data_IF_269151956112
#
_entry.id   IF_269151956112
#
_cell.length_a   1.000
_cell.length_b   1.000
_cell.length_c   1.000
_cell.angle_alpha   90.00
_cell.angle_beta   90.00
_cell.angle_gamma   90.00
#
_symmetry.space_group_name_H-M   'P 1'
#
loop_
_entity.id
_entity.type
_entity.pdbx_description
1 polymer ?
#
# COMPACT_ATOMS: atom_id res chain seq x y z
N UNK A 1 23.18 -9.36 -27.84
CA UNK A 1 22.28 -8.13 -27.69
C UNK A 1 22.85 -6.73 -26.98
N UNK A 2 22.23 -5.55 -27.70
CA UNK A 2 23.04 -4.20 -27.39
C UNK A 2 22.28 -3.53 -26.06
N UNK A 3 23.35 -2.99 -25.19
CA UNK A 3 23.22 -2.75 -24.11
C UNK A 3 21.61 -1.75 -23.59
N UNK A 4 21.32 -1.11 -24.96
CA UNK A 4 20.08 -0.86 -24.83
C UNK A 4 18.67 -2.08 -24.48
N UNK A 5 18.60 -2.87 -25.60
CA UNK A 5 17.61 -4.01 -25.17
C UNK A 5 17.87 -4.58 -23.74
N UNK A 6 18.68 -4.88 -23.38
CA UNK A 6 19.06 -5.24 -21.85
C UNK A 6 17.81 -4.16 -21.12
N UNK A 7 18.53 -3.07 -21.15
CA UNK A 7 17.94 -1.68 -20.31
C UNK A 7 16.38 -1.69 -20.09
N UNK A 8 15.62 -2.32 -21.73
CA UNK A 8 14.27 -2.29 -22.21
C UNK A 8 13.96 -3.29 -21.30
N UNK A 9 14.46 -4.69 -21.30
CA UNK A 9 13.84 -5.27 -20.54
C UNK A 9 13.88 -5.44 -19.31
N UNK A 10 14.83 -4.35 -18.75
CA UNK A 10 15.49 -4.36 -17.08
C UNK A 10 13.98 -2.92 -16.90
N UNK A 11 13.55 -2.78 -17.60
CA UNK A 11 12.78 -1.55 -17.12
C UNK A 11 11.20 -2.73 -17.32
N UNK A 12 10.84 -2.75 -18.08
CA UNK A 12 10.12 -3.97 -18.11
C UNK A 12 9.53 -4.60 -17.46
N UNK A 13 10.53 -5.13 -16.87
CA UNK A 13 10.52 -5.84 -15.44
C UNK A 13 10.02 -5.30 -14.01
N UNK A 14 10.88 -4.18 -14.07
CA UNK A 14 10.46 -3.24 -12.95
C UNK A 14 9.12 -2.97 -13.12
N UNK A 15 8.36 -2.39 -14.19
CA UNK A 15 7.16 -2.41 -14.32
C UNK A 15 6.23 -3.40 -13.99
N UNK A 16 6.54 -4.51 -14.53
CA UNK A 16 6.20 -5.61 -14.19
C UNK A 16 5.63 -5.45 -12.42
N UNK A 17 7.11 -5.73 -12.20
CA UNK A 17 7.09 -6.16 -10.16
C UNK A 17 6.60 -4.88 -9.61
N UNK A 18 6.52 -3.55 -9.86
CA UNK A 18 5.83 -2.83 -9.05
C UNK A 18 4.13 -3.10 -9.65
N UNK A 19 3.68 -3.49 -10.56
CA UNK A 19 2.22 -3.43 -10.86
C UNK A 19 2.01 -4.36 -10.21
N UNK A 20 2.32 -5.75 -10.10
CA UNK A 20 1.83 -7.16 -9.37
C UNK A 20 2.34 -6.77 -8.08
N UNK A 21 3.11 -6.03 -7.03
CA UNK A 21 3.39 -5.52 -6.01
C UNK A 21 2.18 -4.58 -5.87
N UNK A 22 1.37 -4.04 -6.55
CA UNK A 22 0.19 -3.25 -6.11
C UNK A 22 -1.20 -3.74 -6.40
N UNK A 23 -1.13 -4.85 -7.17
CA UNK A 23 -2.21 -5.96 -7.02
C UNK A 23 -2.16 -6.86 -6.17
N UNK A 24 -1.02 -7.14 -5.41
CA UNK A 24 -1.07 -7.68 -3.67
C UNK A 24 -1.35 -7.07 -2.76
N UNK A 25 -1.15 -5.98 -2.54
CA UNK A 25 -1.31 -4.95 -1.89
C UNK A 25 -3.08 -4.79 -2.04
N UNK A 26 -3.46 -4.46 -3.16
CA UNK A 26 -4.81 -4.13 -3.10
C UNK A 26 -5.42 -5.45 -3.00
N UNK A 27 -5.12 -6.78 -3.53
CA UNK A 27 -5.98 -7.97 -2.92
C UNK A 27 -5.68 -8.05 -1.31
N UNK A 28 -4.50 -7.61 -1.43
CA UNK A 28 -4.56 -7.90 0.93
C UNK A 28 -5.08 -6.67 1.37
N UNK A 29 -5.30 -5.58 0.93
CA UNK A 29 -6.48 -4.60 1.61
C UNK A 29 -7.75 -5.45 1.57
N UNK A 30 -8.35 -5.91 0.26
CA UNK A 30 -9.91 -6.32 0.09
C UNK A 30 -10.36 -7.16 0.91
N UNK A 31 -9.09 -7.95 1.63
CA UNK A 31 -9.39 -9.17 2.17
C UNK A 31 -9.21 -8.83 3.93
N UNK A 32 -8.10 -8.02 4.31
CA UNK A 32 -7.91 -7.10 5.99
C UNK A 32 -8.60 -6.19 5.81
N UNK A 33 -8.75 -5.29 5.17
CA UNK A 33 -8.98 -4.27 5.25
C UNK A 33 -8.32 -2.94 6.04
N UNK A 34 -6.98 -3.45 6.02
CA UNK A 34 -5.61 -2.88 6.07
C UNK A 34 -5.15 -1.61 5.80
N UNK A 35 -5.81 -0.35 6.34
CA UNK A 35 -5.32 0.54 5.71
C UNK A 35 -3.72 1.06 5.00
N UNK A 36 -3.14 0.76 5.73
CA UNK A 36 -1.47 0.38 5.56
C UNK A 36 -1.62 -0.38 3.97
N UNK A 37 -1.99 -0.65 3.76
CA UNK A 37 -1.73 -1.35 2.30
C UNK A 37 -2.27 -1.33 1.16
N UNK A 38 -3.69 -0.30 1.47
CA UNK A 38 -4.21 0.64 0.11
C UNK A 38 -3.47 1.85 -0.17
N UNK A 39 -2.68 2.08 1.39
CA UNK A 39 -1.59 3.42 1.11
C UNK A 39 -0.37 2.91 0.19
N UNK A 40 -0.03 1.59 0.49
CA UNK A 40 0.94 0.81 -0.22
C UNK A 40 0.90 1.12 -1.29
N UNK A 41 -0.50 0.07 -2.06
CA UNK A 41 -1.11 -0.02 -3.00
C UNK A 41 -0.94 1.89 -3.79
N UNK A 42 -1.08 2.16 -3.20
CA UNK A 42 -1.11 3.75 -3.80
C UNK A 42 0.58 4.21 -3.82
N UNK A 43 1.47 4.07 -3.62
CA UNK A 43 2.62 4.22 -3.26
C UNK A 43 3.70 3.12 -4.86
N UNK A 44 3.15 1.73 -4.75
CA UNK A 44 3.37 0.98 -5.73
C UNK A 44 2.89 1.38 -7.18
N UNK A 45 1.82 2.00 -7.36
CA UNK A 45 1.37 2.62 -8.59
C UNK A 45 1.64 3.61 -8.91
N UNK A 46 2.08 5.08 -7.72
CA UNK A 46 3.31 6.28 -8.26
C UNK A 46 4.38 5.69 -8.81
N UNK A 47 5.03 4.39 -7.68
CA UNK A 47 6.44 4.22 -8.69
C UNK A 47 5.93 3.71 -9.87
N UNK A 48 5.29 3.15 -10.51
CA UNK A 48 4.63 2.47 -11.50
C UNK A 48 5.13 3.95 -12.54
N UNK A 49 4.04 4.79 -12.38
CA UNK A 49 4.11 5.90 -13.43
C UNK A 49 5.36 6.59 -13.40
N UNK A 50 6.04 6.88 -12.22
CA UNK A 50 7.46 7.12 -12.38
C UNK A 50 8.45 6.33 -13.02
N UNK A 51 8.42 4.57 -13.11
CA UNK A 51 9.16 4.52 -13.92
C UNK A 51 8.94 4.19 -15.57
N UNK A 52 7.76 4.57 -15.68
CA UNK A 52 6.90 4.91 -17.01
C UNK A 52 7.46 6.07 -17.45
N UNK A 53 7.24 7.28 -16.85
CA UNK A 53 7.93 8.53 -17.11
C UNK A 53 9.35 8.54 -17.63
N UNK A 54 10.18 7.89 -17.28
CA UNK A 54 11.19 7.49 -17.43
C UNK A 54 11.84 6.66 -18.84
N UNK A 55 10.80 5.77 -18.93
CA UNK A 55 10.77 4.99 -20.41
C UNK A 55 9.96 5.45 -21.49
N UNK A 56 9.06 6.71 -21.27
CA UNK A 56 8.48 7.19 -22.19
C UNK A 56 9.89 8.41 -22.76
N UNK A 57 10.72 8.86 -21.79
CA UNK A 57 11.81 9.74 -22.25
C UNK A 57 12.65 8.92 -22.93
N UNK A 58 13.64 7.55 -21.94
CA UNK A 58 14.42 7.05 -23.27
C UNK A 58 13.47 6.54 -24.21
N UNK A 59 12.24 6.43 -24.44
CA UNK A 59 11.57 6.03 -26.35
C UNK A 59 11.87 7.16 -26.72
N UNK A 60 10.96 8.82 -26.35
CA UNK A 60 10.81 10.15 -27.10
C UNK A 60 12.07 10.58 -27.99
N UNK A 61 13.08 10.69 -27.04
CA UNK A 61 14.61 11.01 -27.38
C UNK A 61 15.17 10.27 -28.29
N UNK A 62 15.18 8.76 -28.30
CA UNK A 62 15.86 7.99 -29.31
C UNK A 62 14.65 8.42 -30.30
N UNK A 63 13.35 8.49 -30.47
CA UNK A 63 12.87 8.65 -31.25
C UNK A 63 13.24 10.02 -32.13
N UNK A 64 13.31 11.22 -31.55
CA UNK A 64 13.77 12.17 -31.73
C UNK A 64 15.42 12.09 -32.17
N UNK A 65 16.05 11.60 -31.82
CA UNK A 65 17.76 11.60 -32.39
C UNK A 65 17.62 10.55 -33.49
N UNK A 66 16.42 10.29 -34.09
CA UNK A 66 16.56 9.28 -35.39
C UNK A 66 16.25 10.27 -36.90
N UNK A 67 15.65 10.94 -36.07
CA UNK A 67 15.23 11.98 -37.03
C UNK A 67 15.31 13.34 -36.46
N UNK A 68 16.33 13.74 -36.19
CA UNK A 68 17.44 14.81 -35.91
C UNK A 68 18.76 14.32 -36.68
N UNK A 69 19.00 13.08 -36.29
CA UNK A 69 20.27 13.00 -37.47
C UNK A 69 20.21 12.83 -38.35
N UNK A 70 18.80 13.29 -39.22
CA UNK A 70 18.68 13.41 -40.71
C UNK A 70 18.79 14.98 -40.98
N UNK A 71 18.44 16.30 -39.90
CA UNK A 71 18.39 16.98 -40.59
C UNK A 71 19.46 18.36 -40.03
N UNK A 72 19.97 18.16 -38.56
CA UNK A 72 21.08 18.99 -38.14
C UNK A 72 22.36 18.53 -37.42
N UNK A 73 23.76 18.69 -38.31
CA UNK A 73 24.51 18.99 -37.72
C UNK A 73 25.51 19.99 -36.95
N UNK A 74 24.49 20.17 -36.06
CA UNK A 74 25.05 21.42 -34.94
C UNK A 74 24.27 21.81 -33.56
N UNK A 75 24.93 22.03 -32.28
CA UNK A 75 24.18 22.19 -30.91
C UNK A 75 24.34 20.71 -30.33
N UNK A 76 24.91 20.75 -29.64
CA UNK A 76 25.52 19.60 -28.18
C UNK A 76 24.58 20.25 -26.99
N UNK A 77 23.56 20.37 -27.08
CA UNK A 77 23.38 21.15 -25.74
C UNK A 77 21.97 20.29 -25.21
N UNK A 78 21.83 18.71 -25.46
CA UNK A 78 20.78 18.62 -24.84
C UNK A 78 21.14 17.06 -24.24
N UNK A 79 22.19 16.53 -23.74
CA UNK A 79 22.57 15.47 -23.47
C UNK A 79 22.10 14.91 -22.21
N UNK A 80 21.65 16.03 -21.44
CA UNK A 80 20.82 16.19 -20.38
C UNK A 80 19.48 16.84 -20.47
N UNK A 81 18.96 16.56 -21.26
CA UNK A 81 17.35 16.80 -21.99
C UNK A 81 16.56 15.54 -21.19
N UNK A 82 16.59 15.54 -19.96
CA UNK A 82 15.61 14.65 -19.01
C UNK A 82 14.37 15.45 -19.46
N UNK A 83 13.04 14.85 -19.76
CA UNK A 83 11.33 15.11 -19.87
C UNK A 83 11.39 16.53 -18.23
N UNK A 84 10.20 16.61 -18.51
CA UNK A 84 9.53 17.60 -17.52
C UNK A 84 10.14 17.01 -16.13
N UNK A 85 10.54 17.87 -15.83
CA UNK A 85 11.35 17.43 -14.45
C UNK A 85 10.07 17.49 -13.13
N UNK A 86 8.87 18.36 -13.75
CA UNK A 86 7.97 18.39 -12.66
C UNK A 86 6.96 16.99 -12.47
N UNK A 87 6.51 16.34 -13.86
CA UNK A 87 5.70 15.09 -13.40
C UNK A 87 6.46 14.27 -12.52
N UNK A 88 8.18 13.98 -12.67
CA UNK A 88 9.22 13.13 -11.13
C UNK A 88 8.57 13.46 -10.20
N UNK A 89 8.35 14.79 -9.78
CA UNK A 89 7.98 15.59 -8.36
C UNK A 89 6.33 15.04 -8.07
N UNK A 90 5.64 15.11 -8.74
CA UNK A 90 4.30 14.13 -8.93
C UNK A 90 4.42 12.92 -8.50
N UNK A 91 5.08 12.14 -9.03
CA UNK A 91 4.97 10.55 -9.04
C UNK A 91 6.12 10.34 -7.84
N UNK A 92 7.04 10.75 -7.25
CA UNK A 92 8.28 10.90 -6.02
C UNK A 92 7.30 11.24 -5.12
N UNK A 93 6.60 12.22 -5.22
CA UNK A 93 5.88 12.72 -4.09
C UNK A 93 4.82 11.67 -3.54
N UNK A 94 4.32 11.20 -4.10
CA UNK A 94 3.37 9.84 -4.70
C UNK A 94 3.86 8.65 -3.67
N UNK A 95 4.89 8.30 -3.93
CA UNK A 95 5.95 7.02 -3.60
C UNK A 95 6.40 7.72 -2.06
N UNK A 96 7.25 8.77 -1.67
CA UNK A 96 7.26 8.99 -0.57
C UNK A 96 6.11 9.05 0.27
N UNK A 97 5.14 9.70 0.29
CA UNK A 97 3.88 10.26 0.89
C UNK A 97 3.57 8.28 1.25
N UNK A 98 3.03 7.64 0.43
CA UNK A 98 2.56 6.51 0.83
C UNK A 98 3.50 5.68 1.56
N UNK A 99 5.15 5.78 1.47
CA UNK A 99 5.69 5.44 2.28
C UNK A 99 5.62 5.73 3.57
N UNK A 100 5.54 7.24 3.84
CA UNK A 100 5.83 7.76 5.25
C UNK A 100 4.36 7.51 6.06
N UNK A 101 2.92 7.82 5.20
CA UNK A 101 1.77 7.28 5.66
C UNK A 101 1.87 5.84 6.14
N UNK A 102 2.34 4.92 5.89
CA UNK A 102 2.64 3.41 5.66
C UNK A 102 3.30 3.06 7.35
N UNK A 103 4.35 4.59 7.75
CA UNK A 103 5.39 4.78 8.77
C UNK A 103 4.34 5.11 9.84
N UNK A 104 3.87 6.18 9.59
CA UNK A 104 2.77 7.21 10.58
C UNK A 104 1.31 6.06 11.13
N UNK A 105 0.99 5.13 10.29
CA UNK A 105 0.08 4.05 10.33
C UNK A 105 0.61 3.22 11.55
N UNK A 106 2.10 2.95 11.08
CA UNK A 106 2.71 1.92 12.36
C UNK A 106 3.04 2.44 13.27
N UNK A 107 3.00 3.91 13.83
CA UNK A 107 3.49 4.38 15.48
C UNK A 107 1.39 4.88 15.35
N UNK A 108 0.83 5.15 14.49
CA UNK A 108 -0.53 5.51 15.27
C UNK A 108 -0.37 7.04 15.56
N UNK A 109 0.33 7.70 14.32
CA UNK A 109 0.50 9.23 14.25
C UNK A 109 -0.33 9.85 14.30
N UNK A 110 -1.28 10.63 15.39
CA UNK A 110 -2.49 11.29 14.78
C UNK A 110 -2.37 13.35 14.45
N UNK A 111 -1.19 13.36 14.48
CA UNK A 111 -0.82 14.79 13.52
C UNK A 111 -1.09 14.86 11.93
N UNK A 112 -2.21 15.47 11.53
CA UNK A 112 -2.49 15.49 10.02
C UNK A 112 -1.41 16.39 9.82
N UNK A 113 -0.95 17.71 10.36
CA UNK A 113 0.48 18.30 9.87
C UNK A 113 1.43 17.91 9.49
N UNK A 114 1.84 16.57 11.11
CA UNK A 114 3.06 16.08 11.08
C UNK A 114 2.86 14.48 9.89
N UNK A 115 2.39 14.77 9.37
CA UNK A 115 1.59 13.72 8.32
C UNK A 115 1.69 14.24 6.65
N UNK A 116 1.80 15.57 6.77
CA UNK A 116 1.91 16.21 5.71
C UNK A 116 3.43 16.81 5.26
N UNK A 117 3.91 16.99 6.81
CA UNK A 117 5.18 17.41 6.33
C UNK A 117 6.83 16.97 5.71
N UNK A 118 6.68 15.38 5.43
CA UNK A 118 7.74 15.56 4.36
C UNK A 118 6.99 15.66 2.84
N UNK A 119 6.05 15.51 2.38
CA UNK A 119 5.77 15.66 1.72
C UNK A 119 5.54 17.34 1.06
N UNK A 120 5.32 18.03 2.31
CA UNK A 120 5.74 19.42 1.71
C UNK A 120 6.94 19.94 1.57
N UNK A 121 7.64 19.13 2.18
CA UNK A 121 9.82 19.54 2.00
C UNK A 121 10.07 19.07 0.98
N UNK A 122 9.59 18.28 0.32
CA UNK A 122 9.65 17.56 -0.77
C UNK A 122 9.77 18.15 -1.70
N UNK A 123 8.27 18.19 -1.95
CA UNK A 123 7.82 19.13 -2.91
C UNK A 123 8.29 20.71 -2.89
N UNK A 124 8.36 21.26 -2.25
CA UNK A 124 9.13 22.54 -1.91
C UNK A 124 10.46 22.58 -2.07
N UNK A 125 11.24 22.24 -1.77
CA UNK A 125 12.64 21.20 -2.08
C UNK A 125 12.55 21.19 -3.16
N UNK A 126 11.99 20.24 -3.84
CA UNK A 126 12.17 20.26 -5.31
C UNK A 126 12.34 21.50 -6.71
N UNK A 127 11.40 22.05 -5.34
CA UNK A 127 10.68 23.36 -6.85
C UNK A 127 11.58 24.09 -6.58
N UNK A 128 12.47 24.28 -5.08
CA UNK A 128 13.23 25.37 -4.60
C UNK A 128 14.41 25.22 -5.42
N UNK A 129 15.27 23.89 -5.57
CA UNK A 129 15.92 23.62 -6.64
C UNK A 129 15.82 23.97 -7.86
N UNK A 130 15.02 23.55 -8.24
CA UNK A 130 14.25 23.90 -9.73
C UNK A 130 14.24 25.02 -10.24
N UNK A 131 13.97 26.31 -9.29
CA UNK A 131 13.55 27.86 -9.87
C UNK A 131 14.84 28.32 -9.54
N UNK A 132 15.90 27.81 -8.61
CA UNK A 132 16.96 28.73 -7.88
C UNK A 132 18.89 28.43 -8.18
N UNK A 133 18.40 26.91 -8.65
CA UNK A 133 19.92 26.40 -8.87
C UNK A 133 20.06 26.29 -10.28
N UNK A 134 20.90 26.41 -11.30
CA UNK A 134 21.11 26.22 -12.50
C UNK A 134 21.21 24.81 -12.78
N UNK A 135 21.09 24.18 -14.38
CA UNK A 135 20.91 23.03 -14.02
C UNK A 135 22.05 22.13 -14.55
N UNK A 136 22.83 22.56 -13.78
CA UNK A 136 24.42 22.12 -13.73
C UNK A 136 24.63 20.73 -12.69
N UNK A 137 25.94 19.87 -12.65
CA UNK A 137 25.91 18.75 -12.09
C UNK A 137 25.59 18.41 -10.51
N UNK A 138 25.67 19.83 -10.33
CA UNK A 138 25.22 19.97 -8.76
C UNK A 138 23.42 20.47 -8.44
N UNK A 139 22.75 21.14 -9.86
CA UNK A 139 21.27 21.44 -9.41
C UNK A 139 21.04 20.12 -9.43
N UNK A 140 21.34 18.99 -10.54
CA UNK A 140 20.84 18.22 -10.80
C UNK A 140 20.91 17.07 -9.54
N UNK A 141 22.18 16.69 -9.46
CA UNK A 141 22.53 16.13 -7.61
C UNK A 141 21.62 16.35 -6.60
N UNK A 142 21.37 18.23 -6.68
CA UNK A 142 20.57 18.55 -5.18
C UNK A 142 18.61 17.94 -5.47
N UNK A 143 18.25 18.11 -6.48
CA UNK A 143 17.18 17.91 -7.23
C UNK A 143 16.70 16.73 -6.96
N UNK A 144 17.84 15.42 -7.90
CA UNK A 144 17.05 14.29 -7.08
C UNK A 144 17.56 13.79 -5.89
N UNK A 145 18.23 14.27 -5.43
CA UNK A 145 18.74 13.90 -4.05
C UNK A 145 17.78 14.05 -2.88
N UNK A 146 16.86 15.05 -2.96
CA UNK A 146 16.02 15.59 -2.20
C UNK A 146 14.72 14.02 -1.92
N UNK A 147 14.51 13.32 -2.57
CA UNK A 147 14.24 11.77 -2.22
C UNK A 147 14.69 11.32 -1.06
N UNK A 148 16.35 11.38 -1.36
CA UNK A 148 17.19 10.68 -0.42
C UNK A 148 17.15 11.13 1.09
N UNK A 149 17.17 12.75 1.04
CA UNK A 149 16.72 13.96 2.01
C UNK A 149 15.54 13.27 2.86
N UNK A 150 14.72 12.65 2.16
CA UNK A 150 12.91 12.88 3.07
C UNK A 150 13.77 11.11 3.53
N UNK A 151 13.78 10.21 2.66
CA UNK A 151 13.84 8.77 3.18
C UNK A 151 14.88 9.00 3.93
N UNK A 152 15.95 9.03 4.31
CA UNK A 152 16.75 9.59 5.48
C UNK A 152 16.14 10.22 6.63
N UNK A 153 15.03 11.46 6.91
CA UNK A 153 14.56 11.86 7.68
C UNK A 153 13.58 10.34 8.31
N UNK A 154 12.86 9.93 7.04
CA UNK A 154 12.02 8.92 7.87
C UNK A 154 12.80 7.95 8.81
N UNK A 155 13.96 7.32 8.15
CA UNK A 155 14.75 6.54 8.78
C UNK A 155 15.32 6.81 10.14
N UNK A 156 15.35 8.21 10.40
CA UNK A 156 15.98 8.88 11.31
C UNK A 156 14.98 8.84 12.37
N UNK A 157 13.56 9.20 11.93
CA UNK A 157 12.07 9.00 12.44
C UNK A 157 12.16 8.01 13.72
N UNK A 158 12.24 7.06 12.54
CA UNK A 158 12.04 5.14 12.86
C UNK A 158 13.56 5.22 14.03
N UNK A 159 14.80 5.41 13.75
CA UNK A 159 15.58 5.16 14.47
C UNK A 159 15.21 6.11 15.99
N UNK A 160 15.19 7.22 16.33
CA UNK A 160 14.50 8.29 17.39
C UNK A 160 13.44 7.44 18.04
N UNK A 161 12.51 6.63 17.10
CA UNK A 161 11.22 6.39 18.38
C UNK A 161 11.99 4.94 18.83
N UNK A 162 12.94 3.93 18.07
CA UNK A 162 13.31 2.67 18.65
C UNK A 162 14.14 3.33 19.76
N UNK A 163 14.88 4.08 20.14
CA UNK A 163 15.63 4.34 21.21
C UNK A 163 14.61 5.27 22.27
N UNK A 164 13.79 6.05 21.66
CA UNK A 164 13.02 6.64 22.61
C UNK A 164 11.90 5.89 23.11
N UNK A 165 11.34 4.46 22.64
CA UNK A 165 10.37 3.52 23.14
C UNK A 165 10.86 2.96 24.47
N UNK A 166 10.51 3.38 25.80
CA UNK A 166 10.80 2.64 26.75
C UNK A 166 10.15 1.00 26.98
N UNK A 167 8.46 0.97 26.18
CA UNK A 167 8.22 -0.37 26.11
C UNK A 167 8.47 -1.42 25.38
N UNK A 168 9.36 -2.45 26.20
CA UNK A 168 9.43 -3.54 25.70
C UNK A 168 8.66 -4.43 24.17
N UNK A 169 7.55 -3.59 24.25
CA UNK A 169 6.85 -4.45 22.88
C UNK A 169 6.76 -3.60 21.98
N UNK A 170 6.99 -2.50 21.77
CA UNK A 170 7.26 -1.55 20.47
C UNK A 170 8.25 -1.93 19.96
N UNK A 171 9.52 -1.99 20.62
CA UNK A 171 10.83 -2.30 20.51
C UNK A 171 10.96 -3.65 19.87
N UNK A 172 10.22 -4.64 20.72
CA UNK A 172 10.06 -5.95 20.26
C UNK A 172 9.64 -6.32 18.49
N UNK A 173 8.30 -5.57 18.51
CA UNK A 173 7.58 -5.18 17.06
C UNK A 173 8.62 -5.23 16.04
N UNK A 174 9.52 -3.63 16.15
CA UNK A 174 10.10 -3.21 15.55
C UNK A 174 11.36 -3.89 15.11
N UNK A 175 11.59 -4.61 16.29
CA UNK A 175 12.83 -5.79 15.69
C UNK A 175 12.69 -6.95 15.16
N UNK A 176 11.48 -7.57 15.02
CA UNK A 176 10.91 -8.03 14.23
C UNK A 176 11.04 -8.16 12.44
N UNK A 177 11.11 -6.55 11.91
CA UNK A 177 11.09 -6.03 10.80
C UNK A 177 12.50 -5.31 10.72
N UNK A 178 13.48 -5.72 11.63
CA UNK A 178 14.83 -5.14 11.55
C UNK A 178 15.23 -5.31 10.25
N UNK A 179 15.28 -6.05 9.52
CA UNK A 179 15.70 -6.65 8.36
C UNK A 179 15.31 -5.59 7.00
N UNK A 180 13.75 -5.38 7.07
CA UNK A 180 13.18 -4.20 6.49
C UNK A 180 14.27 -2.72 7.09
N UNK A 181 13.94 -2.53 7.55
CA UNK A 181 14.66 -1.03 8.03
C UNK A 181 15.90 -1.13 7.32
N UNK A 182 16.86 -2.12 7.67
CA UNK A 182 18.54 -2.18 7.69
C UNK A 182 18.41 -2.66 5.89
N UNK A 183 17.66 -3.17 5.37
CA UNK A 183 17.76 -2.69 3.75
C UNK A 183 17.23 -1.39 3.07
N UNK A 184 15.92 -0.87 4.16
CA UNK A 184 15.66 0.89 3.40
C UNK A 184 16.87 1.79 3.40
N UNK A 185 17.59 1.28 4.89
CA UNK A 185 19.11 2.13 5.15
C UNK A 185 19.90 1.53 4.17
N UNK A 186 20.40 0.85 3.76
CA UNK A 186 21.28 0.29 3.00
C UNK A 186 21.36 0.83 1.48
N UNK A 187 20.04 0.55 0.97
CA UNK A 187 19.47 1.33 -0.32
C UNK A 187 19.58 2.43 -0.12
N UNK A 188 18.84 3.50 0.60
CA UNK A 188 18.71 4.66 0.62
C UNK A 188 20.62 5.29 0.63
N UNK A 189 21.72 4.73 0.95
CA UNK A 189 22.88 5.24 0.99
C UNK A 189 23.28 4.72 -0.78
N UNK A 190 23.04 3.89 -0.86
CA UNK A 190 23.22 3.36 -2.14
C UNK A 190 22.90 4.24 -3.33
N UNK A 191 21.23 4.79 -3.14
CA UNK A 191 20.90 5.77 -3.93
C UNK A 191 21.98 6.73 -4.10
N UNK A 192 21.96 7.69 -2.79
CA UNK A 192 22.90 8.65 -3.07
C UNK A 192 24.54 8.64 -3.07
N UNK A 193 24.59 7.30 -2.85
CA UNK A 193 26.43 7.39 -3.95
C UNK A 193 26.39 7.00 -5.39
N UNK A 194 25.11 6.24 -5.54
CA UNK A 194 24.67 6.03 -7.19
C UNK A 194 24.77 7.34 -7.95
N UNK A 195 24.28 8.19 -7.17
CA UNK A 195 23.89 9.53 -8.00
C UNK A 195 25.23 10.53 -7.80
N UNK A 196 25.83 10.36 -6.39
CA UNK A 196 27.52 10.99 -6.28
C UNK A 196 27.99 10.62 -7.32
N UNK A 197 28.42 8.97 -7.58
CA UNK A 197 29.42 8.63 -8.73
C UNK A 197 29.16 9.39 -9.64
N UNK A 198 27.91 8.69 -10.59
CA UNK A 198 27.53 9.48 -11.82
C UNK A 198 27.85 10.82 -11.86
N UNK A 199 27.36 11.48 -11.16
CA UNK A 199 26.97 13.06 -11.37
C UNK A 199 28.33 14.06 -11.77
N UNK A 200 29.30 13.37 -10.00
CA UNK A 200 30.53 14.05 -10.35
C UNK A 200 32.16 13.30 -11.08
N UNK A 201 31.80 11.76 -10.78
CA UNK A 201 33.16 11.35 -11.20
C UNK A 201 33.03 10.33 -12.46
N UNK A 202 31.48 10.16 -13.34
CA UNK A 202 31.86 9.43 -14.99
C UNK A 202 31.70 10.48 -15.81
N UNK A 203 32.56 10.57 -16.50
CA UNK A 203 32.66 11.60 -17.45
C UNK A 203 31.97 11.48 -18.51
N UNK A 204 31.43 13.07 -18.67
CA UNK A 204 30.36 13.06 -19.63
C UNK A 204 30.42 12.23 -21.36
N UNK A 205 31.96 11.75 -21.80
CA UNK A 205 32.04 11.49 -22.82
C UNK A 205 31.82 10.55 -22.75
N UNK A 206 32.37 9.41 -22.04
CA UNK A 206 31.44 7.93 -22.02
C UNK A 206 30.10 7.76 -22.07
N UNK A 207 29.52 8.83 -21.31
CA UNK A 207 28.15 8.77 -21.62
C UNK A 207 28.20 8.90 -23.11
N UNK A 208 28.39 10.28 -23.52
CA UNK A 208 27.65 10.22 -24.95
C UNK A 208 28.26 9.30 -25.72
N UNK A 209 29.44 8.46 -25.59
CA UNK A 209 29.67 7.45 -26.53
C UNK A 209 28.74 5.99 -26.64
N UNK A 210 27.65 6.08 -25.53
CA UNK A 210 26.67 5.24 -25.45
C UNK A 210 27.05 3.90 -24.28
N UNK A 211 28.21 4.02 -23.80
CA UNK A 211 29.02 2.76 -23.11
C UNK A 211 28.87 2.93 -21.98
N UNK A 212 28.48 3.46 -21.48
CA UNK A 212 27.72 3.49 -19.81
C UNK A 212 26.11 4.02 -19.95
N UNK A 213 25.26 3.35 -19.61
CA UNK A 213 23.90 4.09 -19.87
C UNK A 213 23.72 5.10 -18.67
N UNK A 214 24.10 6.54 -18.64
CA UNK A 214 23.90 7.33 -18.04
C UNK A 214 22.02 7.92 -17.99
N UNK A 215 21.44 7.91 -17.11
CA UNK A 215 20.39 8.45 -17.26
C UNK A 215 20.10 9.14 -15.97
N UNK A 216 19.92 10.63 -15.45
CA UNK A 216 19.71 10.91 -13.98
C UNK A 216 18.46 10.36 -13.11
N UNK A 217 17.55 10.25 -14.22
CA UNK A 217 16.41 9.30 -13.67
C UNK A 217 16.29 7.62 -13.63
N UNK A 218 17.36 7.02 -13.98
CA UNK A 218 17.57 5.35 -13.73
C UNK A 218 18.28 5.21 -12.99
N UNK A 219 18.16 5.44 -11.34
CA UNK A 219 18.83 4.81 -10.25
C UNK A 219 19.17 3.48 -9.91
N UNK A 220 19.84 2.67 -10.70
CA UNK A 220 19.41 1.35 -10.29
C UNK A 220 19.18 0.87 -8.87
N UNK A 221 19.69 1.53 -7.42
CA UNK A 221 19.50 0.97 -6.21
C UNK A 221 18.45 1.94 -5.84
N UNK A 222 17.57 2.93 -6.28
CA UNK A 222 16.68 3.45 -6.10
C UNK A 222 15.48 2.13 -6.59
N UNK A 223 15.80 1.92 -7.52
CA UNK A 223 15.09 0.32 -8.26
C UNK A 223 14.88 -0.75 -7.29
N UNK A 224 16.41 -0.93 -6.89
CA UNK A 224 16.88 -2.15 -5.97
C UNK A 224 15.50 -1.82 -4.44
N UNK A 225 15.54 -0.87 -4.41
CA UNK A 225 14.88 -0.53 -2.98
C UNK A 225 13.63 -0.58 -2.98
N UNK A 226 13.35 -0.30 -4.19
CA UNK A 226 11.22 -0.50 -4.29
C UNK A 226 11.09 -1.72 -4.96
N UNK A 227 12.32 -2.74 -5.54
CA UNK A 227 12.17 -4.35 -5.18
C UNK A 227 12.07 -4.89 -3.89
N UNK A 228 13.19 -4.39 -2.86
CA UNK A 228 13.31 -4.79 -1.46
C UNK A 228 11.88 -4.63 -1.15
N UNK A 229 11.20 -3.25 -1.20
CA UNK A 229 10.09 -2.77 -0.65
C UNK A 229 8.96 -3.62 -0.97
N UNK A 230 8.50 -4.23 -2.17
CA UNK A 230 7.77 -5.06 -2.70
C UNK A 230 8.06 -6.47 -2.56
N UNK A 231 9.33 -6.97 -2.09
CA UNK A 231 9.61 -8.03 -1.65
C UNK A 231 9.15 -8.50 -0.07
N UNK A 232 9.17 -7.09 0.65
CA UNK A 232 8.70 -7.46 1.93
C UNK A 232 7.14 -7.73 1.74
N UNK A 233 6.28 -6.81 1.54
CA UNK A 233 5.02 -6.35 1.34
C UNK A 233 4.48 -7.79 0.76
N UNK A 234 4.67 -7.98 -0.96
CA UNK A 234 4.49 -9.20 -1.49
C UNK A 234 4.57 -10.33 -0.20
N UNK A 235 5.33 -11.11 0.52
CA UNK A 235 5.80 -11.58 1.63
C UNK A 235 4.71 -11.71 2.80
N UNK A 236 4.55 -10.33 3.12
CA UNK A 236 3.43 -10.17 3.97
C UNK A 236 1.96 -10.35 3.74
N UNK A 237 1.56 -10.12 2.25
CA UNK A 237 0.42 -10.50 1.84
C UNK A 237 -0.04 -11.85 1.21
N UNK A 238 1.39 -12.45 1.18
CA UNK A 238 1.49 -14.27 0.81
C UNK A 238 0.55 -14.58 2.05
N UNK A 239 1.10 -14.53 3.53
CA UNK A 239 1.33 -14.53 4.36
C UNK A 239 -0.16 -14.64 5.13
N UNK A 240 -0.88 -13.61 5.03
CA UNK A 240 -1.72 -13.09 5.16
C UNK A 240 -3.17 -14.13 4.69
N UNK A 241 -3.00 -14.24 3.03
CA UNK A 241 -3.42 -15.16 2.26
C UNK A 241 -3.29 -16.46 2.24
N UNK A 242 -2.35 -17.03 3.12
CA UNK A 242 -2.08 -18.75 3.93
C UNK A 242 -2.61 -18.55 4.81
N UNK A 243 -2.79 -17.46 5.81
CA UNK A 243 -3.22 -17.72 7.20
C UNK A 243 -4.65 -17.93 6.49
N UNK A 244 -5.03 -16.91 5.51
CA UNK A 244 -6.65 -17.46 5.12
C UNK A 244 -7.70 -18.32 4.48
N UNK A 245 -6.57 -19.14 3.62
CA UNK A 245 -6.51 -20.19 2.94
C UNK A 245 -6.35 -21.18 4.11
N UNK A 246 -5.70 -21.24 4.70
CA UNK A 246 -4.97 -22.51 6.13
C UNK A 246 -6.11 -22.11 6.86
N UNK A 247 -6.47 -21.20 7.53
CA UNK A 247 -7.99 -20.82 8.33
C UNK A 247 -8.43 -20.32 7.43
N UNK A 248 -9.62 -20.68 6.21
CA UNK A 248 -10.91 -20.19 5.85
C UNK A 248 -11.81 -19.32 7.06
N UNK A 249 -12.35 -18.55 7.41
CA UNK A 249 -13.18 -17.78 8.13
C UNK A 249 -14.46 -18.87 8.70
N UNK A 250 -13.82 -20.02 9.19
CA UNK A 250 -14.27 -20.64 10.73
C UNK A 250 -14.03 -18.89 11.39
N UNK A 251 -15.11 -18.62 11.37
CA UNK A 251 -16.16 -17.92 12.76
C UNK A 251 -16.42 -16.76 12.46
N UNK A 252 -16.84 -16.66 11.84
CA UNK A 252 -18.42 -15.30 12.13
C UNK A 252 -19.72 -15.94 12.31
N UNK A 253 -19.69 -17.32 11.85
CA UNK A 253 -20.97 -18.80 12.37
C UNK A 253 -20.36 -18.73 13.77
N UNK A 254 -19.91 -19.12 14.55
CA UNK A 254 -19.22 -19.51 16.02
C UNK A 254 -19.39 -18.11 16.64
N UNK A 255 -18.78 -17.46 16.46
CA UNK A 255 -18.70 -16.11 17.13
C UNK A 255 -20.09 -15.30 17.35
N UNK A 256 -21.08 -15.19 16.00
CA UNK A 256 -22.03 -14.82 16.20
C UNK A 256 -23.04 -15.62 16.81
N UNK A 257 -23.06 -17.06 16.63
CA UNK A 257 -23.59 -18.00 17.11
C UNK A 257 -23.74 -17.94 19.11
N UNK A 258 -22.14 -17.91 19.28
CA UNK A 258 -21.86 -17.46 20.77
C UNK A 258 -22.19 -15.91 21.26
N UNK A 259 -22.85 -15.14 20.46
CA UNK A 259 -23.45 -13.92 20.73
C UNK A 259 -24.67 -14.20 20.90
N UNK A 260 -25.40 -14.92 20.08
CA UNK A 260 -26.52 -14.81 20.20
C UNK A 260 -26.74 -16.20 21.52
N UNK A 261 -26.20 -16.76 21.31
CA UNK A 261 -26.45 -18.11 22.70
C UNK A 261 -26.40 -17.17 23.92
N UNK A 262 -25.26 -16.10 23.94
CA UNK A 262 -25.36 -15.36 25.26
C UNK A 262 -26.37 -14.56 25.26
N UNK A 263 -26.93 -14.01 24.28
CA UNK A 263 -28.07 -13.26 24.62
C UNK A 263 -29.49 -13.81 24.95
N UNK A 264 -29.70 -15.11 24.34
CA UNK A 264 -31.15 -15.40 24.27
C UNK A 264 -31.74 -15.52 25.30
N UNK A 265 -30.63 -16.22 26.18
CA UNK A 265 -31.79 -16.24 27.99
C UNK A 265 -32.20 -15.16 28.04
N UNK A 266 -31.28 -13.63 28.33
CA UNK A 266 -32.13 -12.56 28.88
C UNK A 266 -33.32 -11.99 27.77
N UNK A 267 -32.90 -12.17 26.36
CA UNK A 267 -34.23 -12.08 25.89
C UNK A 267 -35.20 -12.68 26.11
N UNK A 268 -35.29 -13.95 26.10
CA UNK A 268 -36.05 -14.84 26.28
C UNK A 268 -37.16 -14.62 27.20
N UNK A 269 -36.28 -14.31 28.59
CA UNK A 269 -36.72 -14.04 29.92
C UNK A 269 -37.43 -12.64 29.94
N UNK A 270 -36.94 -11.56 29.23
CA UNK A 270 -37.95 -10.67 29.00
C UNK A 270 -39.16 -10.41 28.19
N UNK A 271 -39.10 -11.22 27.03
CA UNK A 271 -40.18 -11.44 26.10
C UNK A 271 -41.23 -12.43 26.57
N UNK A 272 -40.57 -13.12 27.54
CA UNK A 272 -41.66 -14.55 28.01
C UNK A 272 -41.80 -15.38 26.60
N UNK A 273 -40.57 -15.78 25.92
CA UNK A 273 -40.15 -16.73 25.28
C UNK A 273 -40.60 -18.58 25.18
N UNK A 274 -41.36 -19.11 24.76
CA UNK A 274 -40.88 -20.64 24.79
C UNK A 274 -39.88 -21.21 24.72
N UNK A 275 -39.88 -22.01 25.44
CA UNK A 275 -38.62 -22.62 24.65
C UNK A 275 -38.79 -23.09 23.14
N UNK A 276 -39.82 -23.49 22.53
CA UNK A 276 -39.20 -23.97 21.23
C UNK A 276 -39.40 -22.27 20.06
N UNK A 277 -40.35 -21.49 20.46
CA UNK A 277 -39.95 -19.79 20.17
C UNK A 277 -38.35 -19.66 20.36
N UNK A 278 -37.93 -20.12 20.95
CA UNK A 278 -36.44 -19.39 21.73
C UNK A 278 -35.48 -20.60 20.74
N UNK A 279 -35.86 -21.63 20.30
CA UNK A 279 -34.96 -22.02 19.29
C UNK A 279 -35.36 -21.74 17.57
N UNK A 280 -36.70 -21.65 17.56
CA UNK A 280 -36.81 -20.86 16.39
C UNK A 280 -36.22 -19.42 16.20
N UNK A 281 -35.83 -18.96 17.11
CA UNK A 281 -35.46 -16.68 17.71
C UNK A 281 -34.10 -17.74 17.19
N UNK A 282 -33.52 -18.30 17.91
CA UNK A 282 -31.72 -18.51 17.61
C UNK A 282 -31.58 -18.29 15.87
N UNK A 283 -32.31 -19.54 15.47
CA UNK A 283 -32.28 -19.90 13.78
C UNK A 283 -32.40 -18.38 12.97
N UNK A 284 -33.53 -18.08 13.63
CA UNK A 284 -33.76 -16.96 12.84
C UNK A 284 -32.36 -15.82 12.84
N UNK A 285 -32.05 -15.31 14.23
CA UNK A 285 -30.99 -14.69 14.20
C UNK A 285 -29.68 -15.23 13.97
N UNK A 286 -29.32 -16.54 13.34
CA UNK A 286 -28.13 -16.89 12.43
C UNK A 286 -28.76 -16.75 11.06
N UNK A 287 -29.85 -16.16 10.23
CA UNK A 287 -30.24 -15.61 8.92
C UNK A 287 -30.78 -16.89 8.36
N UNK A 288 -31.21 -17.96 8.78
CA UNK A 288 -31.84 -18.88 8.37
C UNK A 288 -33.02 -18.50 7.78
N UNK A 289 -34.08 -18.51 6.02
CA UNK A 289 -34.83 -18.66 6.38
C UNK A 289 -35.65 -20.04 6.99
N UNK A 290 -36.92 -19.55 6.49
CA UNK A 290 -38.22 -20.65 7.17
C UNK A 290 -37.61 -21.79 6.61
N UNK A 291 -37.72 -21.74 5.28
CA UNK A 291 -38.04 -23.16 4.81
C UNK A 291 -36.64 -24.16 5.63
N UNK A 292 -35.45 -23.53 5.49
CA UNK A 292 -34.55 -24.05 5.92
C UNK A 292 -34.31 -24.21 7.93
N UNK A 293 -35.02 -24.08 8.05
CA UNK A 293 -35.93 -23.70 9.75
C UNK A 293 -36.32 -25.22 10.18
N UNK A 294 -37.22 -24.81 8.99
CA UNK A 294 -38.55 -25.51 8.87
C UNK A 294 -37.57 -27.38 8.62
N UNK A 295 -36.74 -27.43 7.86
CA UNK A 295 -35.66 -28.65 7.52
C UNK A 295 -35.20 -29.17 8.21
N UNK A 296 -34.07 -28.34 9.06
CA UNK A 296 -33.06 -28.42 10.58
C UNK A 296 -33.63 -28.75 11.45
N UNK A 297 -35.06 -28.04 12.08
CA UNK A 297 -35.96 -28.50 13.03
C UNK A 297 -36.84 -29.70 12.96
N UNK A 298 -36.99 -29.94 11.76
CA UNK A 298 -37.82 -31.13 11.68
C UNK A 298 -39.62 -30.70 12.12
N UNK A 299 -39.35 -29.55 11.79
CA UNK A 299 -40.77 -28.71 11.30
C UNK A 299 -41.78 -28.71 10.26
N UNK A 300 -43.10 -28.85 10.19
CA UNK A 300 -43.33 -28.08 8.42
C UNK A 300 -43.89 -26.46 8.73
N UNK A 301 -43.51 -26.10 7.34
CA UNK A 301 -43.23 -24.73 7.21
C UNK A 301 -44.24 -23.92 7.93
N UNK A 302 -45.44 -24.53 7.97
CA UNK A 302 -46.52 -23.75 8.08
C UNK A 302 -46.12 -23.47 10.23
N UNK A 303 -45.79 -24.41 10.87
CA UNK A 303 -45.22 -24.29 11.99
C UNK A 303 -43.91 -22.99 12.55
N UNK A 304 -43.13 -22.91 11.23
CA UNK A 304 -42.31 -21.82 11.86
C UNK A 304 -42.74 -20.79 11.12
N UNK A 305 -43.61 -20.82 10.62
CA UNK A 305 -44.29 -19.23 10.32
C UNK A 305 -44.89 -18.93 11.03
N UNK A 306 -45.48 -19.53 12.12
CA UNK A 306 -46.55 -19.58 13.50
C UNK A 306 -45.75 -18.67 14.44
N UNK A 307 -44.34 -20.04 14.63
CA UNK A 307 -43.80 -19.35 15.71
C UNK A 307 -42.57 -17.80 15.23
N UNK A 308 -42.11 -17.96 14.06
CA UNK A 308 -41.95 -16.33 13.72
C UNK A 308 -43.23 -15.17 13.93
N UNK A 309 -44.38 -15.46 13.97
CA UNK A 309 -45.27 -14.75 13.68
C UNK A 309 -45.60 -14.08 15.95
N UNK A 310 -45.46 -15.15 16.17
CA UNK A 310 -45.36 -15.14 17.79
C UNK A 310 -44.81 -14.60 17.98
N UNK A 311 -43.11 -14.65 17.96
CA UNK A 311 -41.96 -14.27 18.21
C UNK A 311 -42.02 -12.31 18.36
N UNK A 312 -42.51 -12.14 16.77
CA UNK A 312 -42.64 -10.73 15.91
C UNK A 312 -43.80 -10.24 17.33
N UNK A 313 -44.69 -10.57 17.55
CA UNK A 313 -45.89 -10.03 18.01
C UNK A 313 -46.05 -9.87 19.93
N UNK A 314 -44.63 -10.83 20.58
CA UNK A 314 -44.60 -10.96 21.68
C UNK A 314 -43.42 -10.04 22.12
N UNK A 315 -42.50 -9.56 21.20
CA UNK A 315 -41.11 -9.01 20.85
C UNK A 315 -41.97 -7.45 20.73
N UNK A 316 -43.06 -7.51 20.06
CA UNK A 316 -43.29 -6.30 19.47
C UNK A 316 -42.70 -5.66 18.01
N UNK A 317 -42.58 -6.52 17.75
CA UNK A 317 -41.23 -6.14 15.99
C UNK A 317 -42.11 -6.44 15.17
N UNK A 318 -42.11 -5.66 14.15
CA UNK A 318 -42.80 -5.59 12.70
C UNK A 318 -42.54 -6.22 11.71
N UNK A 319 -41.36 -6.56 11.57
CA UNK A 319 -40.52 -7.72 10.58
C UNK A 319 -39.07 -8.30 11.46
N UNK A 320 -38.74 -9.39 10.30
CA UNK A 320 -37.57 -10.30 10.92
C UNK A 320 -36.24 -9.45 11.04
N UNK A 321 -36.27 -8.14 10.31
CA UNK A 321 -34.62 -6.92 10.04
C UNK A 321 -34.51 -6.59 11.38
N UNK A 322 -35.93 -5.75 12.14
CA UNK A 322 -36.33 -5.55 13.07
C UNK A 322 -36.54 -6.03 14.12
N UNK A 323 -36.78 -7.18 14.64
CA UNK A 323 -36.31 -8.63 15.20
C UNK A 323 -35.09 -8.88 15.50
N UNK A 324 -33.83 -8.22 14.67
CA UNK A 324 -32.47 -8.95 14.36
C UNK A 324 -32.20 -7.54 15.20
N UNK A 325 -32.33 -6.25 15.19
CA UNK A 325 -31.84 -5.27 15.22
C UNK A 325 -31.90 -5.24 16.82
N UNK A 326 -33.12 -5.33 17.02
CA UNK A 326 -33.65 -5.10 18.59
C UNK A 326 -33.05 -5.99 19.52
N UNK A 327 -32.53 -7.21 19.20
CA UNK A 327 -31.88 -7.94 19.97
C UNK A 327 -30.62 -7.56 20.34
N UNK A 328 -29.94 -7.09 18.79
CA UNK A 328 -27.97 -6.23 18.98
C UNK A 328 -28.11 -5.73 19.83
N UNK A 329 -29.44 -4.53 20.20
CA UNK A 329 -29.43 -3.11 21.03
C UNK A 329 -29.68 -3.89 22.08
N UNK A 330 -29.90 -4.70 22.67
CA UNK A 330 -30.19 -5.19 23.97
C UNK A 330 -29.57 -6.51 24.44
N UNK A 331 -28.45 -7.05 23.40
CA UNK A 331 -27.33 -8.13 24.13
C UNK A 331 -25.69 -7.71 24.01
#
# INVERSE_FOLDING_TARGET
MTMTILLFYYTLLILLVSITAAAFCLSGYLVSHRRALAIACAGFLSYFFDVALVFQDDFLLRGAAATDAAMMQGSPESVYFVGSQLPSVVTGAGILMALWLCICDFFEVRSKAFKAAPGIVFVVGSLAVYFLIDNDSLGLFLFYGMRSVVIIWMLLYVAARYISSPDGIVRERMWRYRLFYGGLLFFAVAVVVENAVFMFFIDPELVSSGSVPFFPERNFAENALMLWCAGFICAGCWRLFLLHFKTPPADDCDKTAAFIDNGLASYKDRYGLSARETEVLREVLLGRDNQNIASDMNLALSTVKVHVHNILHKTGQSNRQDLMRDFRMYS
#
